data_IF_783416701158
#
_entry.id   IF_783416701158
#
_cell.length_a   1.000
_cell.length_b   1.000
_cell.length_c   1.000
_cell.angle_alpha   90.00
_cell.angle_beta   90.00
_cell.angle_gamma   90.00
#
_symmetry.space_group_name_H-M   'P 1'
#
loop_
_entity.id
_entity.type
_entity.pdbx_description
1 polymer ?
#
# COMPACT_ATOMS: atom_id res chain seq x y z
N UNK A 1 -18.34 -8.43 -0.22
CA UNK A 1 -17.40 -8.63 0.12
C UNK A 1 -16.03 -7.82 1.20
N UNK A 2 -16.17 -7.77 2.25
CA UNK A 2 -15.05 -7.12 3.07
C UNK A 2 -13.77 -7.16 2.77
N UNK A 3 -13.38 -5.65 3.06
CA UNK A 3 -12.16 -5.53 2.65
C UNK A 3 -11.17 -5.20 3.42
N UNK A 4 -9.88 -5.82 2.87
CA UNK A 4 -8.97 -5.66 4.10
C UNK A 4 -7.41 -4.44 3.58
N UNK A 5 -7.13 -3.89 4.39
CA UNK A 5 -6.24 -2.97 4.12
C UNK A 5 -4.86 -3.89 4.21
N UNK A 6 -3.65 -3.56 3.00
CA UNK A 6 -2.40 -4.22 3.31
C UNK A 6 -1.20 -3.50 3.14
N UNK A 7 -0.53 -3.32 3.89
CA UNK A 7 0.99 -2.22 4.05
C UNK A 7 1.80 -3.48 3.95
N UNK A 8 2.71 -3.88 2.69
CA UNK A 8 4.02 -3.82 2.57
C UNK A 8 4.86 -2.87 2.72
N UNK A 9 6.22 -3.52 3.86
CA UNK A 9 6.80 -2.28 3.93
C UNK A 9 8.61 -2.85 4.50
N UNK A 10 9.22 -2.54 4.73
CA UNK A 10 10.51 -3.01 5.09
C UNK A 10 10.40 -2.96 6.74
N UNK A 11 11.61 -3.90 7.03
CA UNK A 11 12.36 -3.91 8.47
C UNK A 11 13.09 -3.21 9.11
N UNK A 12 13.84 -2.50 8.49
CA UNK A 12 14.16 -1.40 9.06
C UNK A 12 13.94 -0.20 8.74
N UNK A 13 14.29 0.92 9.66
CA UNK A 13 13.52 2.26 9.84
C UNK A 13 13.44 2.76 8.25
N UNK A 14 12.21 3.34 7.86
CA UNK A 14 11.53 3.97 6.43
C UNK A 14 10.91 5.08 6.72
N UNK A 15 11.53 6.44 7.04
CA UNK A 15 10.19 7.52 7.31
C UNK A 15 9.07 7.49 6.42
N UNK A 16 8.77 7.32 5.49
CA UNK A 16 7.59 6.96 4.78
C UNK A 16 6.71 5.91 5.24
N UNK A 17 7.19 4.58 5.75
CA UNK A 17 6.42 3.30 6.18
C UNK A 17 5.92 4.11 7.72
N UNK A 18 6.63 4.69 8.43
CA UNK A 18 6.86 5.62 9.50
C UNK A 18 5.48 6.20 9.37
N UNK A 19 5.46 7.27 8.48
CA UNK A 19 4.34 8.36 8.45
C UNK A 19 3.05 7.57 7.68
N UNK A 20 3.16 6.31 6.68
CA UNK A 20 2.22 5.55 6.78
C UNK A 20 1.41 5.14 7.90
N UNK A 21 1.96 4.14 8.84
CA UNK A 21 1.32 4.08 10.10
C UNK A 21 0.92 4.95 11.09
N UNK A 22 1.63 6.24 11.18
CA UNK A 22 1.07 6.68 12.15
C UNK A 22 -0.59 7.41 11.55
N UNK A 23 -0.48 7.55 10.25
CA UNK A 23 -1.93 8.08 9.06
C UNK A 23 -3.26 7.19 9.27
N UNK A 24 -2.61 5.59 9.33
CA UNK A 24 -3.82 4.65 9.82
C UNK A 24 -4.06 4.79 10.58
N UNK A 25 -2.91 4.13 11.93
CA UNK A 25 -3.08 4.30 13.03
C UNK A 25 -4.26 5.42 13.48
N UNK A 26 -3.63 6.50 13.32
CA UNK A 26 -4.55 7.72 13.55
C UNK A 26 -6.16 7.93 13.25
N UNK A 27 -6.35 7.22 12.14
CA UNK A 27 -7.41 7.34 11.44
C UNK A 27 -8.14 5.76 12.34
N UNK A 28 -7.43 4.93 12.70
CA UNK A 28 -8.16 3.70 13.22
C UNK A 28 -8.33 2.65 12.70
N UNK A 29 -8.04 2.23 11.38
CA UNK A 29 -8.24 1.02 10.02
C UNK A 29 -7.07 0.10 10.44
N UNK A 30 -7.99 -0.61 10.95
CA UNK A 30 -7.31 -2.15 11.21
C UNK A 30 -6.14 -2.62 9.38
N UNK A 31 -5.10 -3.06 9.45
CA UNK A 31 -4.11 -3.20 8.86
C UNK A 31 -3.24 -4.71 8.47
N UNK A 32 -3.23 -5.34 8.05
CA UNK A 32 -2.25 -6.44 7.84
C UNK A 32 -0.54 -5.96 7.30
N UNK A 33 0.44 -5.77 8.21
CA UNK A 33 1.49 -5.65 7.32
C UNK A 33 2.42 -6.43 7.33
N UNK A 34 2.96 -6.63 6.55
CA UNK A 34 4.01 -7.61 5.64
C UNK A 34 5.03 -7.23 5.11
N UNK A 35 6.45 -7.42 5.65
CA UNK A 35 8.07 -7.35 5.58
C UNK A 35 8.37 -7.84 4.79
N UNK A 36 8.51 -7.49 3.16
CA UNK A 36 9.47 -7.99 2.51
C UNK A 36 10.54 -8.37 2.10
N UNK A 37 11.06 -8.20 3.11
CA UNK A 37 12.31 -9.10 3.86
C UNK A 37 12.44 -10.56 3.73
N UNK A 38 11.18 -10.32 5.07
CA UNK A 38 10.82 -11.65 5.44
C UNK A 38 10.10 -12.85 4.41
N UNK A 39 9.80 -12.38 3.25
CA UNK A 39 8.76 -12.66 2.53
C UNK A 39 9.00 -12.65 0.80
N UNK A 40 10.09 -13.55 0.28
CA UNK A 40 10.43 -13.60 -1.04
C UNK A 40 8.93 -12.97 -2.09
N UNK A 41 8.25 -13.85 -1.80
CA UNK A 41 7.11 -14.00 -2.39
C UNK A 41 6.01 -12.30 -2.72
N UNK A 42 6.24 -11.28 -1.39
CA UNK A 42 5.88 -10.42 -0.98
C UNK A 42 6.56 -9.48 -1.71
N UNK A 43 7.90 -9.36 -1.69
CA UNK A 43 8.85 -8.69 -2.39
C UNK A 43 9.14 -9.29 -3.84
N UNK A 44 8.55 -10.20 -3.96
CA UNK A 44 8.45 -10.17 -5.87
C UNK A 44 6.89 -9.54 -6.24
N UNK A 45 6.18 -9.29 -5.77
CA UNK A 45 4.65 -8.54 -6.02
C UNK A 45 4.92 -6.77 -5.58
N UNK A 46 6.05 -6.77 -5.05
CA UNK A 46 6.06 -5.12 -5.06
C UNK A 46 6.80 -4.85 -6.04
N UNK A 47 7.93 -5.52 -6.92
CA UNK A 47 8.75 -5.83 -7.56
C UNK A 47 7.70 -5.90 -9.05
N UNK A 48 7.01 -6.53 -9.08
CA UNK A 48 6.24 -6.53 -9.94
C UNK A 48 5.12 -5.51 -10.30
N UNK A 49 5.01 -4.92 -9.13
CA UNK A 49 3.64 -3.39 -9.47
C UNK A 49 4.50 -2.55 -9.13
N UNK A 50 5.62 -1.97 -8.89
CA UNK A 50 6.26 -0.98 -8.91
C UNK A 50 7.31 -0.39 -9.17
N UNK A 51 8.05 -1.86 -10.15
CA UNK A 51 9.33 -2.14 -10.89
C UNK A 51 10.52 -1.78 -9.82
N UNK A 52 10.23 -1.40 -8.75
CA UNK A 52 11.24 -1.19 -7.55
C UNK A 52 10.61 -2.17 -5.95
N UNK A 53 11.73 -2.20 -5.16
CA UNK A 53 11.54 -2.79 -3.90
C UNK A 53 10.49 -1.34 -2.95
N UNK A 54 9.77 -0.52 -3.36
CA UNK A 54 9.57 0.47 -2.88
C UNK A 54 8.26 0.47 -1.87
N UNK A 55 8.02 1.12 -0.82
CA UNK A 55 7.68 0.57 0.71
C UNK A 55 7.80 2.30 1.14
N UNK A 56 6.05 2.29 2.19
CA UNK A 56 5.17 1.32 1.55
C UNK A 56 4.77 1.31 0.34
N UNK A 57 4.04 0.42 0.01
CA UNK A 57 3.24 0.36 -1.21
C UNK A 57 1.73 -0.83 -0.37
N UNK A 58 0.93 -0.09 -0.39
CA UNK A 58 -0.22 -0.14 0.34
C UNK A 58 -1.47 -0.48 -0.63
N UNK A 59 -2.09 -1.25 0.07
CA UNK A 59 -3.03 -2.75 -0.80
C UNK A 59 -3.98 -2.65 -0.35
N UNK A 60 -5.33 -2.42 -1.14
CA UNK A 60 -6.99 -2.89 -1.09
C UNK A 60 -7.22 -4.15 -1.21
N UNK A 61 -6.92 -4.92 -0.40
CA UNK A 61 -7.21 -6.69 -0.45
C UNK A 61 -8.72 -7.13 -0.30
N UNK A 62 -9.23 -7.78 -0.72
CA UNK A 62 -10.32 -8.68 -0.12
C UNK A 62 -9.69 -9.05 1.12
N UNK A 63 -11.03 -9.89 1.67
CA UNK A 63 -10.41 -10.81 3.66
C UNK A 63 -9.87 -12.07 3.06
N UNK A 64 -8.98 -11.81 4.10
CA UNK A 64 -8.31 -12.95 3.70
C UNK A 64 -6.94 -13.19 2.43
N UNK A 65 -6.66 -11.76 1.83
CA UNK A 65 -6.55 -12.00 0.66
C UNK A 65 -5.00 -11.17 0.84
N UNK A 66 -3.76 -10.80 -0.26
CA UNK A 66 -2.94 -9.64 0.23
C UNK A 66 -2.47 -9.13 -1.37
N UNK A 67 -3.33 -9.41 -2.11
CA UNK A 67 -3.38 -9.20 -3.61
C UNK A 67 -4.65 -7.77 -3.54
N UNK A 68 -4.29 -7.09 -4.50
CA UNK A 68 -4.97 -6.36 -5.09
C UNK A 68 -6.42 -6.65 -5.26
N UNK A 69 -7.81 -6.36 -4.61
CA UNK A 69 -8.99 -6.51 -5.16
C UNK A 69 -9.68 -6.17 -6.31
N UNK A 70 -8.69 -5.57 -7.29
CA UNK A 70 -9.37 -5.64 -8.64
C UNK A 70 -8.19 -5.28 -9.30
N UNK A 71 -8.46 -4.12 -10.36
CA UNK A 71 -7.60 -3.94 -11.44
C UNK A 71 -6.14 -2.96 -11.01
N UNK A 72 -5.23 -3.36 -11.03
CA UNK A 72 -3.90 -1.72 -10.74
C UNK A 72 -4.07 -1.20 -12.11
N UNK A 73 -3.74 -0.02 -11.84
CA UNK A 73 -3.67 0.95 -13.38
C UNK A 73 -2.09 0.99 -13.30
N UNK A 74 -1.35 0.46 -14.53
CA UNK A 74 -0.16 0.25 -14.94
C UNK A 74 0.76 1.73 -14.89
N UNK A 75 2.08 1.65 -14.40
CA UNK A 75 3.17 2.80 -14.48
C UNK A 75 3.53 3.33 -15.95
N UNK A 76 3.10 4.55 -16.23
CA UNK A 76 3.97 5.39 -17.19
C UNK A 76 5.73 5.31 -17.19
N UNK A 77 5.97 4.30 -18.05
CA UNK A 77 7.69 4.17 -18.67
C UNK A 77 7.90 5.30 -18.11
N UNK A 78 8.93 5.31 -17.03
CA UNK A 78 9.92 6.46 -16.51
C UNK A 78 9.36 7.19 -15.25
N UNK A 79 8.08 7.11 -14.81
CA UNK A 79 7.30 7.81 -13.84
C UNK A 79 7.57 7.16 -12.46
N UNK A 80 7.68 7.54 -11.70
CA UNK A 80 7.74 7.31 -10.16
C UNK A 80 6.83 6.49 -9.89
N UNK A 81 6.38 5.48 -9.25
CA UNK A 81 5.28 5.08 -8.52
C UNK A 81 4.75 5.80 -7.24
N UNK A 82 5.22 6.98 -7.09
CA UNK A 82 5.20 7.61 -5.44
C UNK A 82 4.52 8.48 -5.27
N UNK A 83 3.37 8.48 -4.29
CA UNK A 83 2.06 8.72 -4.18
C UNK A 83 0.74 8.56 -5.45
N UNK A 84 0.68 8.02 -6.29
CA UNK A 84 0.10 7.58 -7.58
C UNK A 84 -0.89 6.52 -6.96
N UNK A 85 -1.95 7.15 -7.26
CA UNK A 85 -3.39 6.20 -6.89
C UNK A 85 -3.52 5.35 -7.88
N UNK A 86 -3.28 3.98 -7.93
CA UNK A 86 -3.60 3.01 -9.42
C UNK A 86 -5.29 2.23 -9.07
N UNK A 87 -6.08 2.94 -8.39
CA UNK A 87 -7.11 1.60 -8.10
C UNK A 87 -7.07 1.46 -6.60
N UNK A 88 -6.55 -0.08 -6.59
CA UNK A 88 -6.48 -0.38 -5.40
C UNK A 88 -5.12 -0.79 -4.86
N UNK A 89 -4.40 -0.08 -5.30
CA UNK A 89 -3.05 0.14 -4.88
C UNK A 89 -1.78 1.40 -5.16
N UNK A 90 -1.64 2.42 -3.76
CA UNK A 90 -0.82 3.21 -3.78
C UNK A 90 0.49 3.17 -2.92
N UNK A 91 1.69 3.66 -3.57
CA UNK A 91 2.85 3.58 -3.21
C UNK A 91 3.23 4.83 -2.76
N UNK A 92 4.14 5.16 -1.27
CA UNK A 92 4.39 5.89 -0.72
C UNK A 92 4.04 7.23 -0.80
N UNK A 93 2.34 7.13 -0.15
CA UNK A 93 2.06 8.26 -0.17
C UNK A 93 2.23 9.41 0.55
N UNK A 94 2.32 10.78 0.72
CA UNK A 94 2.08 11.56 1.66
C UNK A 94 0.82 11.58 2.73
N UNK A 95 0.40 11.95 3.84
CA UNK A 95 -0.27 11.74 4.26
C UNK A 95 -2.12 12.08 3.94
N UNK A 96 -1.96 13.26 3.24
CA UNK A 96 -3.01 13.59 2.34
C UNK A 96 -3.40 12.14 1.53
N UNK A 97 -2.39 12.11 0.42
CA UNK A 97 -2.98 11.27 -0.36
C UNK A 97 -3.21 9.79 -0.14
N UNK A 98 -2.82 9.34 1.03
CA UNK A 98 -3.15 8.09 1.70
C UNK A 98 -4.77 8.61 2.47
N UNK A 99 -4.90 9.68 3.15
CA UNK A 99 -6.39 9.77 3.54
C UNK A 99 -7.14 9.51 2.40
N UNK A 100 -7.06 10.08 1.49
CA UNK A 100 -7.92 10.20 0.17
C UNK A 100 -8.34 8.75 -0.26
N UNK A 101 -7.16 7.77 -0.26
CA UNK A 101 -7.48 6.79 -0.87
C UNK A 101 -7.83 5.81 0.00
N UNK A 102 -7.84 6.06 1.50
CA UNK A 102 -8.75 5.71 2.47
C UNK A 102 -10.63 5.69 2.37
N UNK A 103 -10.41 7.02 2.23
CA UNK A 103 -11.72 7.61 2.10
C UNK A 103 -12.57 6.73 0.51
N UNK A 104 -11.29 6.84 -0.44
CA UNK A 104 -11.86 6.36 -1.53
C UNK A 104 -12.39 4.96 -1.42
N UNK A 105 -11.66 4.28 -0.82
CA UNK A 105 -11.90 2.97 -0.42
C UNK A 105 -13.06 2.68 0.74
N UNK A 106 -13.35 3.63 1.38
CA UNK A 106 -14.29 3.08 2.48
C UNK A 106 -13.79 2.72 4.04
N UNK A 107 -12.48 2.86 4.26
CA UNK A 107 -12.56 2.37 5.30
C UNK A 107 -12.27 3.61 6.51
N UNK A 108 -12.76 4.91 5.81
CA UNK A 108 -13.01 6.26 6.52
C UNK A 108 -13.50 7.43 6.15
N UNK A 109 -14.13 8.18 6.84
CA UNK A 109 -15.28 9.31 6.63
C UNK A 109 -14.15 10.40 6.03
#
# INVERSE_FOLDING_TARGET
MARALVVYSKRFFCPDVGQARMVIDHLGVAYREIHIEDDPQAAAKVLAWTGHYSCPTIVVAEEGSVDPAGPVEPLLPGRSPRGIDRGHLITEPNPKQLRDFLIKHGFVE
#
